data_IF_937198980762
#
_entry.id   IF_937198980762
#
_cell.length_a   1.000
_cell.length_b   1.000
_cell.length_c   1.000
_cell.angle_alpha   90.00
_cell.angle_beta   90.00
_cell.angle_gamma   90.00
#
_symmetry.space_group_name_H-M   'P 1'
#
loop_
_entity.id
_entity.type
_entity.pdbx_description
1 polymer ?
2 non-polymer ?
3 non-polymer ?
4 non-polymer ?
5 water ?
#
# COMPACT_ATOMS: atom_id res chain seq x y z
N UNK A 13 -12.97 -22.36 9.23
CA UNK A 13 -11.69 -22.91 9.61
C UNK A 13 -10.85 -23.17 8.36
N UNK A 14 -11.45 -22.92 7.19
CA UNK A 14 -10.87 -23.29 5.90
C UNK A 14 -10.03 -22.18 5.30
N UNK A 15 -9.02 -22.59 4.53
CA UNK A 15 -8.02 -21.67 4.00
C UNK A 15 -8.10 -21.56 2.48
N UNK A 16 -7.58 -20.45 1.98
CA UNK A 16 -7.42 -20.24 0.55
C UNK A 16 -6.07 -19.60 0.30
N UNK A 17 -5.39 -20.05 -0.75
CA UNK A 17 -4.20 -19.40 -1.24
C UNK A 17 -4.55 -18.66 -2.52
N UNK A 18 -3.87 -17.53 -2.74
CA UNK A 18 -4.08 -16.75 -3.94
C UNK A 18 -2.72 -16.48 -4.57
N UNK A 19 -2.61 -16.70 -5.88
CA UNK A 19 -1.41 -16.44 -6.64
C UNK A 19 -1.68 -15.24 -7.51
N UNK A 20 -0.72 -14.33 -7.59
CA UNK A 20 -0.97 -13.03 -8.17
C UNK A 20 0.24 -12.60 -8.98
N UNK A 21 0.02 -12.26 -10.24
CA UNK A 21 1.05 -11.66 -11.08
C UNK A 21 0.75 -10.19 -11.32
N UNK A 22 1.77 -9.48 -11.77
CA UNK A 22 1.58 -8.14 -12.31
C UNK A 22 0.89 -8.22 -13.67
N UNK A 23 -0.17 -7.46 -13.91
CA UNK A 23 -0.82 -7.52 -15.23
C UNK A 23 0.09 -7.10 -16.37
N UNK A 24 1.16 -6.34 -16.09
CA UNK A 24 2.12 -5.98 -17.11
C UNK A 24 3.16 -7.08 -17.34
N UNK A 25 3.14 -8.15 -16.57
CA UNK A 25 4.04 -9.29 -16.72
C UNK A 25 3.26 -10.53 -16.29
N UNK A 26 2.18 -10.80 -17.00
CA UNK A 26 1.15 -11.72 -16.54
C UNK A 26 1.60 -13.13 -16.84
N UNK A 27 2.32 -13.74 -15.89
CA UNK A 27 3.01 -15.00 -16.12
C UNK A 27 2.31 -16.19 -15.47
N UNK A 28 1.11 -16.01 -14.92
CA UNK A 28 0.44 -17.11 -14.21
C UNK A 28 -0.39 -17.90 -15.22
N UNK A 29 0.32 -18.69 -16.04
CA UNK A 29 -0.31 -19.43 -17.12
C UNK A 29 -1.24 -20.50 -16.57
N UNK A 30 -2.21 -20.94 -17.37
CA UNK A 30 -3.07 -22.05 -16.92
C UNK A 30 -2.31 -23.25 -16.39
N UNK A 31 -1.29 -23.73 -17.11
CA UNK A 31 -0.53 -24.89 -16.65
C UNK A 31 0.15 -24.62 -15.33
N UNK A 32 0.66 -23.39 -15.15
CA UNK A 32 1.34 -23.06 -13.89
C UNK A 32 0.36 -23.11 -12.72
N UNK A 33 -0.86 -22.59 -12.92
CA UNK A 33 -1.85 -22.65 -11.84
C UNK A 33 -2.20 -24.07 -11.46
N UNK A 34 -2.35 -24.94 -12.45
CA UNK A 34 -2.64 -26.34 -12.16
C UNK A 34 -1.49 -26.99 -11.42
N UNK A 35 -0.26 -26.81 -11.92
CA UNK A 35 0.91 -27.32 -11.20
C UNK A 35 0.87 -26.88 -9.73
N UNK A 36 0.61 -25.60 -9.49
CA UNK A 36 0.60 -25.10 -8.12
C UNK A 36 -0.50 -25.77 -7.31
N UNK A 37 -1.72 -25.87 -7.86
CA UNK A 37 -2.80 -26.51 -7.11
C UNK A 37 -2.49 -27.97 -6.83
N UNK A 38 -1.85 -28.65 -7.79
CA UNK A 38 -1.42 -30.02 -7.54
C UNK A 38 -0.44 -30.07 -6.37
N UNK A 39 0.45 -29.06 -6.26
CA UNK A 39 1.49 -29.07 -5.24
C UNK A 39 0.94 -28.99 -3.82
N UNK A 40 -0.34 -28.67 -3.63
CA UNK A 40 -0.89 -28.56 -2.28
C UNK A 40 -2.12 -29.46 -2.14
N UNK A 41 -2.22 -30.48 -3.01
CA UNK A 41 -3.36 -31.39 -3.03
C UNK A 41 -4.68 -30.61 -2.98
N UNK A 42 -4.76 -29.58 -3.81
CA UNK A 42 -5.86 -28.64 -3.74
C UNK A 42 -7.18 -29.27 -4.20
N UNK A 43 -8.27 -28.71 -3.68
CA UNK A 43 -9.62 -29.20 -3.93
C UNK A 43 -10.30 -28.48 -5.11
N UNK A 44 -9.57 -27.66 -5.84
CA UNK A 44 -10.13 -26.90 -6.94
C UNK A 44 -9.27 -25.70 -7.25
N UNK A 45 -9.60 -25.05 -8.37
CA UNK A 45 -8.81 -23.93 -8.84
C UNK A 45 -9.73 -22.94 -9.54
N UNK A 46 -9.75 -21.69 -9.09
CA UNK A 46 -10.68 -20.70 -9.63
C UNK A 46 -9.92 -19.46 -10.08
N UNK A 47 -10.14 -19.07 -11.33
CA UNK A 47 -9.42 -17.96 -11.95
C UNK A 47 -10.14 -16.66 -11.67
N UNK A 48 -9.47 -15.73 -10.99
CA UNK A 48 -10.03 -14.40 -10.82
C UNK A 48 -9.70 -13.51 -12.00
N UNK A 49 -8.55 -13.74 -12.64
CA UNK A 49 -8.17 -12.99 -13.85
C UNK A 49 -7.19 -13.85 -14.63
N UNK A 50 -7.50 -14.09 -15.91
CA UNK A 50 -6.67 -14.99 -16.72
C UNK A 50 -5.22 -14.49 -16.76
N UNK A 51 -4.29 -15.40 -16.50
CA UNK A 51 -2.84 -15.16 -16.50
C UNK A 51 -2.38 -14.22 -15.38
N UNK A 52 -3.26 -13.88 -14.43
CA UNK A 52 -2.93 -12.85 -13.44
C UNK A 52 -3.16 -13.34 -12.01
N UNK A 53 -4.32 -13.94 -11.74
CA UNK A 53 -4.62 -14.31 -10.36
C UNK A 53 -5.57 -15.50 -10.31
N UNK A 54 -5.32 -16.40 -9.36
CA UNK A 54 -6.21 -17.53 -9.17
C UNK A 54 -6.27 -17.88 -7.69
N UNK A 55 -7.41 -18.40 -7.28
CA UNK A 55 -7.66 -18.86 -5.91
C UNK A 55 -7.45 -20.37 -5.83
N UNK A 56 -6.78 -20.81 -4.78
CA UNK A 56 -6.55 -22.24 -4.60
C UNK A 56 -7.03 -22.63 -3.21
N UNK A 57 -8.25 -23.16 -3.09
CA UNK A 57 -8.74 -23.65 -1.79
C UNK A 57 -7.83 -24.73 -1.22
N UNK A 58 -7.32 -24.48 -0.03
CA UNK A 58 -6.45 -25.44 0.63
C UNK A 58 -7.30 -26.60 1.17
N UNK A 59 -6.84 -27.84 1.00
CA UNK A 59 -7.54 -28.95 1.65
C UNK A 59 -7.48 -28.80 3.17
N UNK A 60 -8.57 -29.18 3.82
CA UNK A 60 -8.73 -28.96 5.25
C UNK A 60 -7.65 -29.72 6.03
N UNK A 61 -7.03 -29.02 6.98
CA UNK A 61 -6.03 -29.62 7.83
C UNK A 61 -4.60 -29.24 7.52
N UNK A 62 -4.37 -28.39 6.53
CA UNK A 62 -3.01 -27.97 6.17
C UNK A 62 -2.71 -26.63 6.82
N UNK A 63 -1.62 -26.58 7.59
CA UNK A 63 -1.16 -25.31 8.14
C UNK A 63 -0.76 -24.38 6.99
N UNK A 64 -1.04 -23.08 7.18
CA UNK A 64 -0.82 -22.12 6.10
C UNK A 64 0.65 -21.99 5.75
N UNK A 65 1.55 -22.16 6.73
CA UNK A 65 2.98 -22.09 6.43
C UNK A 65 3.41 -23.20 5.46
N UNK A 66 2.79 -24.39 5.59
CA UNK A 66 3.11 -25.47 4.67
C UNK A 66 2.78 -25.07 3.23
N UNK A 67 1.56 -24.57 3.01
CA UNK A 67 1.15 -24.20 1.65
C UNK A 67 1.99 -23.07 1.10
N UNK A 68 2.35 -22.10 1.94
CA UNK A 68 3.15 -20.99 1.43
C UNK A 68 4.50 -21.49 0.93
N UNK A 69 5.16 -22.36 1.70
CA UNK A 69 6.41 -22.92 1.25
C UNK A 69 6.22 -23.75 -0.02
N UNK A 70 5.23 -24.63 -0.02
CA UNK A 70 4.99 -25.49 -1.18
C UNK A 70 4.73 -24.66 -2.43
N UNK A 71 3.89 -23.64 -2.33
CA UNK A 71 3.59 -22.84 -3.51
C UNK A 71 4.79 -22.03 -3.96
N UNK A 72 5.54 -21.46 -3.01
CA UNK A 72 6.71 -20.66 -3.40
C UNK A 72 7.76 -21.54 -4.08
N UNK A 73 7.93 -22.77 -3.62
CA UNK A 73 8.88 -23.68 -4.26
C UNK A 73 8.44 -24.01 -5.69
N UNK A 74 7.18 -24.39 -5.88
CA UNK A 74 6.67 -24.70 -7.21
C UNK A 74 6.84 -23.52 -8.16
N UNK A 75 6.60 -22.30 -7.66
CA UNK A 75 6.65 -21.11 -8.49
C UNK A 75 8.03 -20.49 -8.56
N UNK A 76 9.03 -21.09 -7.89
CA UNK A 76 10.32 -20.44 -7.71
C UNK A 76 10.88 -19.92 -9.03
N UNK A 77 11.34 -18.68 -9.01
CA UNK A 77 11.82 -18.05 -10.20
C UNK A 77 10.75 -17.41 -11.05
N UNK A 78 9.46 -17.65 -10.76
CA UNK A 78 8.45 -16.90 -11.49
C UNK A 78 7.99 -15.68 -10.70
N UNK A 79 7.67 -14.57 -11.37
CA UNK A 79 7.27 -13.34 -10.65
C UNK A 79 5.80 -13.39 -10.23
N UNK A 80 5.51 -14.26 -9.27
CA UNK A 80 4.15 -14.51 -8.85
C UNK A 80 4.12 -14.51 -7.33
N UNK A 81 3.33 -13.60 -6.75
CA UNK A 81 3.18 -13.53 -5.31
C UNK A 81 2.30 -14.67 -4.80
N UNK A 82 2.50 -15.01 -3.53
CA UNK A 82 1.69 -16.01 -2.83
C UNK A 82 1.19 -15.41 -1.52
N UNK A 83 -0.12 -15.50 -1.29
CA UNK A 83 -0.72 -15.15 0.00
C UNK A 83 -1.66 -16.27 0.39
N UNK A 84 -1.74 -16.53 1.69
CA UNK A 84 -2.62 -17.55 2.24
C UNK A 84 -3.44 -16.91 3.36
N UNK A 85 -4.74 -17.16 3.38
CA UNK A 85 -5.60 -16.57 4.39
C UNK A 85 -6.86 -17.42 4.52
N UNK A 86 -7.64 -17.13 5.56
CA UNK A 86 -8.95 -17.74 5.71
C UNK A 86 -9.92 -17.15 4.71
N UNK A 87 -10.74 -18.01 4.09
CA UNK A 87 -11.65 -17.52 3.06
C UNK A 87 -12.72 -16.60 3.63
N UNK A 88 -13.18 -16.86 4.85
CA UNK A 88 -14.21 -16.02 5.43
C UNK A 88 -13.65 -14.66 5.83
N UNK A 89 -14.41 -13.61 5.53
CA UNK A 89 -14.06 -12.24 5.90
C UNK A 89 -12.76 -11.79 5.23
N UNK A 90 -12.47 -12.31 4.03
CA UNK A 90 -11.33 -11.80 3.28
C UNK A 90 -11.69 -10.56 2.48
N UNK A 91 -12.95 -10.35 2.15
CA UNK A 91 -13.35 -9.09 1.54
C UNK A 91 -13.56 -8.08 2.66
N UNK A 92 -12.83 -6.97 2.63
CA UNK A 92 -12.83 -5.98 3.70
C UNK A 92 -13.69 -4.77 3.33
N UNK A 93 -14.06 -4.00 4.35
CA UNK A 93 -14.94 -2.85 4.15
C UNK A 93 -14.27 -1.52 4.41
N UNK A 94 -12.98 -1.53 4.75
CA UNK A 94 -12.18 -0.32 4.92
C UNK A 94 -10.88 -0.52 4.17
N UNK A 95 -10.49 0.46 3.36
CA UNK A 95 -9.12 0.53 2.84
C UNK A 95 -8.40 1.70 3.51
N UNK A 96 -7.23 1.45 4.08
CA UNK A 96 -6.35 2.53 4.49
C UNK A 96 -5.00 2.33 3.79
N UNK A 97 -4.58 3.32 3.01
CA UNK A 97 -3.40 3.21 2.15
C UNK A 97 -2.46 4.38 2.34
N UNK A 98 -1.18 4.06 2.47
CA UNK A 98 -0.12 5.03 2.38
C UNK A 98 -0.12 5.70 1.00
N UNK A 99 0.44 6.92 0.91
CA UNK A 99 0.59 7.58 -0.39
C UNK A 99 1.95 7.34 -1.03
N UNK A 100 3.01 7.90 -0.46
CA UNK A 100 4.31 7.95 -1.12
C UNK A 100 4.82 6.54 -1.41
N UNK A 101 5.20 6.30 -2.66
CA UNK A 101 5.74 5.04 -3.14
C UNK A 101 4.75 3.91 -3.08
N UNK A 102 3.48 4.21 -2.77
CA UNK A 102 2.44 3.19 -2.71
C UNK A 102 1.36 3.53 -3.72
N UNK A 103 0.60 4.62 -3.54
CA UNK A 103 -0.36 5.03 -4.55
C UNK A 103 0.24 5.97 -5.58
N UNK A 104 1.38 6.59 -5.31
CA UNK A 104 2.11 7.35 -6.32
C UNK A 104 3.48 6.74 -6.45
N UNK A 105 4.16 7.08 -7.53
CA UNK A 105 5.46 6.49 -7.79
C UNK A 105 6.62 7.16 -7.08
N UNK A 106 6.39 8.33 -6.48
CA UNK A 106 7.44 9.18 -5.95
C UNK A 106 7.34 9.35 -4.44
N UNK A 107 8.35 10.00 -3.88
CA UNK A 107 8.35 10.53 -2.51
C UNK A 107 8.18 12.03 -2.65
N UNK A 108 7.02 12.55 -2.19
CA UNK A 108 6.73 13.97 -2.32
C UNK A 108 7.83 14.83 -1.71
N UNK A 109 8.44 14.36 -0.62
CA UNK A 109 9.46 15.14 0.06
C UNK A 109 10.76 15.14 -0.74
N UNK A 110 11.09 14.03 -1.41
CA UNK A 110 12.30 14.02 -2.24
C UNK A 110 12.12 14.91 -3.47
N UNK A 111 10.91 14.93 -4.04
CA UNK A 111 10.63 15.80 -5.18
C UNK A 111 10.72 17.28 -4.79
N UNK A 112 10.17 17.64 -3.63
CA UNK A 112 10.33 19.01 -3.16
C UNK A 112 11.79 19.35 -2.95
N UNK A 113 12.55 18.42 -2.38
CA UNK A 113 13.96 18.69 -2.08
C UNK A 113 14.77 18.97 -3.35
N UNK A 114 14.37 18.38 -4.48
CA UNK A 114 15.00 18.69 -5.75
C UNK A 114 14.97 20.20 -6.00
N UNK A 115 13.83 20.83 -5.74
CA UNK A 115 13.69 22.26 -5.97
C UNK A 115 14.54 23.11 -5.04
N UNK A 116 15.12 22.52 -3.99
CA UNK A 116 16.14 23.18 -3.19
C UNK A 116 17.52 22.68 -3.55
N UNK A 117 17.65 21.93 -4.65
CA UNK A 117 18.93 21.43 -5.06
C UNK A 117 19.50 20.39 -4.13
N UNK A 118 18.65 19.68 -3.39
CA UNK A 118 19.11 18.76 -2.36
C UNK A 118 18.44 17.41 -2.48
N UNK A 119 18.08 16.99 -3.69
CA UNK A 119 17.34 15.74 -3.85
C UNK A 119 18.10 14.58 -3.22
N UNK A 120 19.38 14.43 -3.56
CA UNK A 120 20.08 13.22 -3.14
C UNK A 120 20.28 13.19 -1.64
N UNK A 121 20.64 14.32 -1.04
CA UNK A 121 20.82 14.38 0.40
C UNK A 121 19.53 14.02 1.13
N UNK A 122 18.40 14.57 0.68
CA UNK A 122 17.15 14.29 1.36
C UNK A 122 16.69 12.87 1.07
N UNK A 123 16.89 12.41 -0.17
CA UNK A 123 16.44 11.08 -0.54
C UNK A 123 17.15 10.01 0.27
N UNK A 124 18.42 10.23 0.63
CA UNK A 124 19.12 9.27 1.47
C UNK A 124 18.50 9.21 2.86
N UNK A 125 18.05 10.34 3.38
CA UNK A 125 17.39 10.30 4.69
C UNK A 125 16.07 9.55 4.58
N UNK A 126 15.30 9.83 3.53
CA UNK A 126 14.03 9.16 3.30
C UNK A 126 14.21 7.66 3.27
N UNK A 127 15.22 7.17 2.55
CA UNK A 127 15.43 5.73 2.48
C UNK A 127 15.67 5.15 3.88
N UNK A 128 16.46 5.83 4.71
CA UNK A 128 16.70 5.32 6.06
C UNK A 128 15.45 5.38 6.91
N UNK A 129 14.63 6.41 6.74
CA UNK A 129 13.38 6.49 7.50
C UNK A 129 12.41 5.40 7.08
N UNK A 130 12.26 5.20 5.76
CA UNK A 130 11.37 4.16 5.26
C UNK A 130 11.83 2.78 5.71
N UNK A 131 13.14 2.56 5.75
CA UNK A 131 13.65 1.27 6.18
C UNK A 131 13.52 1.06 7.69
N UNK A 132 13.23 2.13 8.46
CA UNK A 132 13.11 2.04 9.90
C UNK A 132 14.40 2.28 10.66
N UNK A 133 15.45 2.76 10.01
CA UNK A 133 16.70 3.05 10.69
C UNK A 133 16.68 4.35 11.48
N UNK A 134 15.69 5.21 11.25
CA UNK A 134 15.51 6.45 12.01
C UNK A 134 14.02 6.64 12.22
N UNK A 135 13.64 7.19 13.37
CA UNK A 135 12.23 7.41 13.64
C UNK A 135 11.65 8.42 12.66
N UNK A 136 10.36 8.28 12.36
CA UNK A 136 9.77 9.10 11.31
C UNK A 136 9.84 10.59 11.63
N UNK A 137 9.44 10.96 12.85
CA UNK A 137 9.31 12.38 13.18
C UNK A 137 10.62 13.15 13.08
N UNK A 138 11.73 12.76 13.74
CA UNK A 138 12.99 13.47 13.50
C UNK A 138 13.42 13.50 12.04
N UNK A 139 13.21 12.39 11.31
CA UNK A 139 13.58 12.37 9.90
C UNK A 139 12.77 13.40 9.10
N UNK A 140 11.47 13.49 9.36
CA UNK A 140 10.65 14.47 8.66
C UNK A 140 11.12 15.89 8.96
N UNK A 141 11.37 16.20 10.25
CA UNK A 141 11.75 17.56 10.63
C UNK A 141 13.08 17.94 9.98
N UNK A 142 14.03 17.00 9.94
CA UNK A 142 15.31 17.27 9.30
C UNK A 142 15.15 17.57 7.83
N UNK A 143 14.34 16.77 7.12
CA UNK A 143 14.19 16.97 5.69
C UNK A 143 13.39 18.23 5.37
N UNK A 144 12.30 18.46 6.10
CA UNK A 144 11.48 19.63 5.83
C UNK A 144 12.26 20.91 6.14
N UNK A 145 13.14 20.88 7.15
CA UNK A 145 13.94 22.06 7.46
C UNK A 145 14.66 22.59 6.22
N UNK A 146 15.14 21.68 5.36
CA UNK A 146 15.91 22.07 4.19
C UNK A 146 15.05 22.67 3.09
N UNK A 147 13.73 22.63 3.24
CA UNK A 147 12.84 23.27 2.29
C UNK A 147 12.54 24.72 2.65
N UNK A 148 13.15 25.24 3.71
CA UNK A 148 12.88 26.60 4.15
C UNK A 148 13.08 27.59 3.01
N UNK A 149 12.10 28.48 2.83
CA UNK A 149 12.20 29.53 1.84
C UNK A 149 11.68 29.18 0.46
N UNK A 150 11.37 27.92 0.19
CA UNK A 150 10.80 27.56 -1.10
C UNK A 150 9.47 28.28 -1.32
N UNK A 151 9.25 28.86 -2.50
CA UNK A 151 7.96 29.51 -2.76
C UNK A 151 6.83 28.51 -2.80
N UNK A 152 5.66 28.95 -2.32
CA UNK A 152 4.50 28.06 -2.29
C UNK A 152 4.14 27.54 -3.68
N UNK A 153 4.46 28.31 -4.73
CA UNK A 153 4.20 27.88 -6.09
C UNK A 153 4.83 26.53 -6.42
N UNK A 154 5.86 26.13 -5.68
CA UNK A 154 6.59 24.92 -6.02
C UNK A 154 5.74 23.67 -5.82
N UNK A 155 4.65 23.74 -5.05
CA UNK A 155 3.89 22.53 -4.79
C UNK A 155 3.11 22.10 -6.02
N UNK A 156 2.34 23.02 -6.61
CA UNK A 156 1.63 22.68 -7.85
C UNK A 156 2.60 22.29 -8.95
N UNK A 157 3.76 22.95 -8.99
CA UNK A 157 4.77 22.60 -9.98
C UNK A 157 5.14 21.12 -9.88
N UNK A 158 5.45 20.65 -8.67
CA UNK A 158 5.85 19.27 -8.50
C UNK A 158 4.70 18.33 -8.81
N UNK A 159 3.50 18.64 -8.32
CA UNK A 159 2.36 17.76 -8.54
C UNK A 159 2.08 17.62 -10.02
N UNK A 160 2.11 18.75 -10.75
CA UNK A 160 1.67 18.73 -12.13
C UNK A 160 2.67 18.05 -13.03
N UNK A 161 3.95 18.06 -12.67
CA UNK A 161 5.00 17.61 -13.57
C UNK A 161 5.70 16.32 -13.16
N UNK A 162 5.78 16.00 -11.87
CA UNK A 162 6.58 14.84 -11.49
C UNK A 162 5.84 13.75 -10.72
N UNK A 163 4.56 13.92 -10.38
CA UNK A 163 3.82 12.90 -9.64
C UNK A 163 3.02 12.05 -10.62
N UNK A 164 3.12 10.73 -10.48
CA UNK A 164 2.36 9.79 -11.29
C UNK A 164 1.67 8.76 -10.38
N UNK A 165 0.49 8.30 -10.80
CA UNK A 165 -0.25 7.32 -10.04
C UNK A 165 0.30 5.90 -10.26
N UNK A 166 0.31 5.11 -9.20
CA UNK A 166 0.74 3.73 -9.29
C UNK A 166 -0.30 2.92 -10.04
N UNK A 167 0.13 2.00 -10.93
CA UNK A 167 -0.84 1.18 -11.68
C UNK A 167 -1.78 0.41 -10.77
N UNK A 168 -3.05 0.35 -11.17
CA UNK A 168 -4.04 -0.37 -10.40
C UNK A 168 -4.67 0.41 -9.26
N UNK A 169 -4.14 1.59 -8.92
CA UNK A 169 -4.63 2.40 -7.82
C UNK A 169 -6.08 2.80 -7.95
N UNK A 170 -6.42 3.54 -9.00
CA UNK A 170 -7.83 3.90 -9.22
C UNK A 170 -8.76 2.71 -9.25
N UNK A 171 -8.37 1.61 -9.91
CA UNK A 171 -9.25 0.46 -9.97
C UNK A 171 -9.46 -0.16 -8.61
N UNK A 172 -8.40 -0.23 -7.79
CA UNK A 172 -8.53 -0.75 -6.44
C UNK A 172 -9.55 0.08 -5.66
N UNK A 173 -9.34 1.40 -5.62
CA UNK A 173 -10.19 2.27 -4.82
C UNK A 173 -11.62 2.26 -5.36
N UNK A 174 -11.79 2.51 -6.67
CA UNK A 174 -13.14 2.56 -7.23
C UNK A 174 -13.86 1.22 -7.09
N UNK A 175 -13.15 0.10 -7.29
CA UNK A 175 -13.84 -1.18 -7.15
C UNK A 175 -14.25 -1.43 -5.70
N UNK A 176 -13.41 -1.04 -4.74
CA UNK A 176 -13.81 -1.24 -3.35
C UNK A 176 -15.00 -0.35 -2.99
N UNK A 177 -14.98 0.91 -3.44
CA UNK A 177 -16.10 1.81 -3.19
C UNK A 177 -17.38 1.27 -3.80
N UNK A 178 -17.30 0.81 -5.06
CA UNK A 178 -18.46 0.19 -5.71
C UNK A 178 -19.07 -0.89 -4.82
N UNK A 179 -18.25 -1.59 -4.04
CA UNK A 179 -18.77 -2.61 -3.14
C UNK A 179 -18.96 -2.08 -1.72
N UNK A 180 -19.06 -0.76 -1.56
CA UNK A 180 -19.48 -0.20 -0.30
C UNK A 180 -18.38 0.05 0.72
N UNK A 181 -17.11 -0.19 0.38
CA UNK A 181 -16.05 0.01 1.35
C UNK A 181 -15.76 1.50 1.53
N UNK A 182 -15.23 1.85 2.71
CA UNK A 182 -14.77 3.21 2.98
C UNK A 182 -13.26 3.27 2.78
N UNK A 183 -12.77 4.25 2.02
CA UNK A 183 -11.39 4.27 1.57
C UNK A 183 -10.69 5.56 1.98
N UNK A 184 -9.52 5.43 2.62
CA UNK A 184 -8.79 6.56 3.16
C UNK A 184 -7.33 6.52 2.75
N UNK A 185 -6.81 7.68 2.31
CA UNK A 185 -5.39 7.86 1.99
C UNK A 185 -4.73 8.53 3.21
N UNK A 186 -3.91 7.78 3.92
CA UNK A 186 -3.36 8.23 5.19
C UNK A 186 -1.84 8.19 5.08
N UNK A 187 -1.22 9.37 5.18
CA UNK A 187 0.13 9.60 4.69
C UNK A 187 0.97 10.39 5.70
N UNK A 188 2.25 10.05 5.80
CA UNK A 188 3.17 10.91 6.51
C UNK A 188 3.60 12.11 5.70
N UNK A 189 3.11 12.24 4.46
CA UNK A 189 3.43 13.36 3.60
C UNK A 189 2.55 14.55 3.89
N UNK A 190 2.23 15.32 2.85
CA UNK A 190 1.66 16.65 3.03
C UNK A 190 0.27 16.78 2.42
N UNK A 191 -0.59 17.48 3.16
CA UNK A 191 -1.98 17.67 2.74
C UNK A 191 -2.08 18.36 1.39
N UNK A 192 -1.14 19.26 1.09
CA UNK A 192 -1.16 19.93 -0.20
C UNK A 192 -1.07 18.93 -1.35
N UNK A 193 -0.42 17.78 -1.12
CA UNK A 193 -0.38 16.70 -2.11
C UNK A 193 -1.54 15.71 -1.95
N UNK A 194 -1.76 15.20 -0.73
CA UNK A 194 -2.78 14.15 -0.57
C UNK A 194 -4.17 14.62 -1.01
N UNK A 195 -4.49 15.89 -0.80
CA UNK A 195 -5.84 16.33 -1.17
C UNK A 195 -6.06 16.19 -2.66
N UNK A 196 -5.07 16.57 -3.48
CA UNK A 196 -5.20 16.41 -4.92
C UNK A 196 -5.14 14.94 -5.32
N UNK A 197 -4.15 14.20 -4.81
CA UNK A 197 -3.99 12.80 -5.19
C UNK A 197 -5.22 12.00 -4.82
N UNK A 198 -5.73 12.21 -3.61
CA UNK A 198 -6.88 11.44 -3.15
C UNK A 198 -8.08 11.61 -4.09
N UNK A 199 -8.29 12.81 -4.63
CA UNK A 199 -9.45 13.00 -5.50
C UNK A 199 -9.17 12.55 -6.94
N UNK A 200 -7.91 12.60 -7.38
CA UNK A 200 -7.51 11.91 -8.59
C UNK A 200 -7.87 10.43 -8.53
N UNK A 201 -7.49 9.77 -7.44
CA UNK A 201 -7.68 8.32 -7.37
C UNK A 201 -9.10 7.97 -7.01
N UNK A 202 -9.72 8.75 -6.10
CA UNK A 202 -11.11 8.54 -5.74
C UNK A 202 -11.36 8.06 -4.32
N UNK A 203 -10.44 8.38 -3.39
CA UNK A 203 -10.62 8.03 -1.99
C UNK A 203 -11.78 8.82 -1.36
N UNK A 204 -12.35 8.27 -0.31
CA UNK A 204 -13.35 8.99 0.47
C UNK A 204 -12.75 10.06 1.35
N UNK A 205 -11.55 9.82 1.90
CA UNK A 205 -10.91 10.84 2.72
C UNK A 205 -9.39 10.69 2.66
N UNK A 206 -8.70 11.77 3.01
CA UNK A 206 -7.26 11.75 3.19
C UNK A 206 -6.89 12.43 4.51
N UNK A 207 -5.72 12.08 5.03
CA UNK A 207 -5.17 12.65 6.26
C UNK A 207 -3.65 12.60 6.19
N UNK A 208 -3.00 13.75 6.38
CA UNK A 208 -1.56 13.83 6.21
C UNK A 208 -0.99 14.93 7.09
N UNK A 209 0.33 15.06 7.10
CA UNK A 209 0.96 16.19 7.77
C UNK A 209 0.72 17.48 6.98
N UNK A 210 1.19 18.58 7.54
CA UNK A 210 0.92 19.90 6.96
C UNK A 210 2.19 20.74 7.00
N UNK A 211 2.60 21.25 5.84
CA UNK A 211 3.70 22.19 5.79
C UNK A 211 3.23 23.56 6.28
N UNK A 212 4.05 24.23 7.07
CA UNK A 212 3.75 25.58 7.53
C UNK A 212 4.33 26.55 6.51
N UNK A 213 3.57 27.62 6.20
CA UNK A 213 4.05 28.70 5.34
C UNK A 213 3.73 30.04 5.99
N UNK A 214 4.48 31.07 5.58
CA UNK A 214 4.26 32.43 6.06
C UNK A 214 3.28 33.21 5.19
N UNK A 215 2.60 32.53 4.26
CA UNK A 215 1.78 33.17 3.28
C UNK A 215 2.41 33.21 1.89
N UNK A 216 3.74 33.28 1.82
CA UNK A 216 4.39 33.29 0.51
C UNK A 216 5.44 32.20 0.37
N UNK A 217 6.10 31.80 1.46
CA UNK A 217 7.14 30.77 1.40
C UNK A 217 6.93 29.74 2.50
N UNK A 218 7.50 28.55 2.28
CA UNK A 218 7.55 27.54 3.33
C UNK A 218 8.45 28.00 4.45
N UNK A 219 8.00 27.81 5.69
CA UNK A 219 8.85 28.11 6.84
C UNK A 219 9.91 27.05 7.09
N UNK A 220 9.77 25.87 6.48
CA UNK A 220 10.67 24.78 6.79
C UNK A 220 10.28 23.96 8.00
N UNK A 221 9.06 24.11 8.49
CA UNK A 221 8.59 23.30 9.61
C UNK A 221 7.25 22.69 9.25
N UNK A 222 6.84 21.76 10.09
CA UNK A 222 5.61 21.00 9.95
C UNK A 222 4.75 21.26 11.17
N UNK A 223 3.44 21.28 10.97
CA UNK A 223 2.52 21.42 12.08
C UNK A 223 2.69 20.27 13.07
N UNK A 224 2.81 20.59 14.36
CA UNK A 224 2.82 19.53 15.36
C UNK A 224 1.42 19.32 15.91
N UNK A 225 1.12 18.12 16.43
CA UNK A 225 1.98 16.94 16.55
C UNK A 225 2.14 16.24 15.20
N UNK A 226 3.35 15.81 14.86
CA UNK A 226 3.60 15.17 13.58
C UNK A 226 2.89 13.83 13.53
N UNK A 227 2.23 13.54 12.41
CA UNK A 227 1.60 12.25 12.23
C UNK A 227 2.64 11.24 11.75
N UNK A 228 2.87 10.19 12.54
CA UNK A 228 3.87 9.18 12.23
C UNK A 228 3.25 7.79 12.25
N UNK A 229 4.06 6.84 12.71
CA UNK A 229 3.65 5.44 12.71
C UNK A 229 2.40 5.23 13.54
N UNK A 230 2.43 5.72 14.79
CA UNK A 230 1.29 5.53 15.68
C UNK A 230 0.06 6.29 15.20
N UNK A 231 0.25 7.47 14.59
CA UNK A 231 -0.90 8.20 14.05
C UNK A 231 -1.66 7.38 13.01
N UNK A 232 -0.96 6.54 12.22
CA UNK A 232 -1.69 5.72 11.26
C UNK A 232 -2.53 4.67 11.96
N UNK A 233 -2.00 4.08 13.02
CA UNK A 233 -2.80 3.17 13.84
C UNK A 233 -4.03 3.89 14.36
N UNK A 234 -3.82 5.07 14.94
CA UNK A 234 -4.93 5.80 15.54
C UNK A 234 -5.99 6.16 14.50
N UNK A 235 -5.56 6.57 13.30
CA UNK A 235 -6.52 6.90 12.25
C UNK A 235 -7.31 5.66 11.81
N UNK A 236 -6.64 4.51 11.68
CA UNK A 236 -7.37 3.28 11.42
C UNK A 236 -8.41 3.00 12.51
N UNK A 237 -8.03 3.16 13.79
CA UNK A 237 -8.98 2.92 14.86
C UNK A 237 -10.15 3.91 14.77
N UNK A 238 -9.84 5.19 14.54
CA UNK A 238 -10.88 6.21 14.40
C UNK A 238 -11.82 5.90 13.26
N UNK A 239 -11.30 5.44 12.13
CA UNK A 239 -12.16 5.18 10.98
C UNK A 239 -13.11 4.02 11.27
N UNK A 240 -12.56 2.92 11.80
CA UNK A 240 -13.39 1.75 12.05
C UNK A 240 -14.51 2.09 13.03
N UNK A 241 -14.18 2.80 14.11
CA UNK A 241 -15.20 3.18 15.07
C UNK A 241 -16.26 4.06 14.42
N UNK A 242 -15.85 5.06 13.63
CA UNK A 242 -16.81 5.97 13.04
C UNK A 242 -17.76 5.28 12.06
N UNK A 243 -17.30 4.25 11.34
CA UNK A 243 -18.17 3.55 10.41
C UNK A 243 -18.81 2.33 11.05
N UNK A 244 -18.60 2.13 12.34
CA UNK A 244 -19.26 1.02 13.01
C UNK A 244 -18.70 -0.34 12.71
N UNK A 245 -17.39 -0.43 12.51
CA UNK A 245 -16.72 -1.72 12.31
C UNK A 245 -15.54 -1.77 13.27
N UNK A 246 -14.63 -2.72 13.06
CA UNK A 246 -13.38 -2.86 13.79
C UNK A 246 -12.22 -2.89 12.81
N UNK A 247 -10.98 -2.70 13.28
CA UNK A 247 -9.83 -2.78 12.36
C UNK A 247 -9.72 -4.12 11.65
N UNK A 248 -10.30 -5.18 12.21
CA UNK A 248 -10.35 -6.46 11.52
C UNK A 248 -11.06 -6.37 10.18
N UNK A 249 -11.94 -5.40 10.01
CA UNK A 249 -12.68 -5.21 8.78
C UNK A 249 -11.90 -4.40 7.73
N UNK A 250 -10.62 -4.13 7.97
CA UNK A 250 -9.84 -3.26 7.12
C UNK A 250 -8.70 -4.02 6.42
N UNK A 251 -8.40 -3.59 5.21
CA UNK A 251 -7.15 -3.91 4.55
C UNK A 251 -6.31 -2.65 4.53
N UNK A 252 -5.07 -2.75 5.02
CA UNK A 252 -4.08 -1.68 5.05
C UNK A 252 -2.91 -2.02 4.14
N UNK A 253 -2.32 -1.01 3.51
CA UNK A 253 -1.22 -1.28 2.58
C UNK A 253 -0.22 -0.13 2.63
N UNK A 254 1.06 -0.49 2.65
CA UNK A 254 2.11 0.50 2.52
C UNK A 254 3.43 -0.19 2.20
N UNK A 255 4.46 0.64 2.10
CA UNK A 255 5.81 0.21 1.78
C UNK A 255 6.82 0.48 2.86
N UNK A 256 6.50 1.34 3.84
CA UNK A 256 7.51 1.89 4.72
C UNK A 256 7.33 1.46 6.17
N UNK A 257 8.37 1.71 6.95
CA UNK A 257 8.34 1.32 8.35
C UNK A 257 7.22 2.04 9.10
N UNK A 258 6.92 3.28 8.73
CA UNK A 258 5.84 4.00 9.38
C UNK A 258 4.45 3.42 9.06
N UNK A 259 4.34 2.38 8.23
CA UNK A 259 3.06 1.75 7.92
C UNK A 259 2.86 0.45 8.68
N UNK A 260 3.91 -0.03 9.36
CA UNK A 260 3.85 -1.36 9.98
C UNK A 260 2.81 -1.42 11.09
N UNK A 261 2.60 -0.30 11.80
CA UNK A 261 1.54 -0.25 12.81
C UNK A 261 0.17 -0.57 12.23
N UNK A 262 -0.23 0.14 11.18
CA UNK A 262 -1.54 -0.11 10.61
C UNK A 262 -1.57 -1.45 9.88
N UNK A 263 -0.46 -1.84 9.24
CA UNK A 263 -0.39 -3.15 8.57
C UNK A 263 -0.61 -4.27 9.59
N UNK A 264 0.03 -4.16 10.75
CA UNK A 264 -0.12 -5.22 11.76
C UNK A 264 -1.49 -5.20 12.43
N UNK A 265 -2.10 -4.02 12.59
CA UNK A 265 -3.40 -3.96 13.25
C UNK A 265 -4.52 -4.43 12.34
N UNK A 266 -4.50 -4.03 11.08
CA UNK A 266 -5.59 -4.34 10.17
C UNK A 266 -5.81 -5.84 10.06
N UNK A 267 -7.03 -6.23 9.68
CA UNK A 267 -7.29 -7.63 9.46
C UNK A 267 -6.47 -8.23 8.32
N UNK A 268 -6.23 -7.45 7.28
CA UNK A 268 -5.32 -7.82 6.21
C UNK A 268 -4.34 -6.65 6.04
N UNK A 269 -3.07 -6.90 6.33
CA UNK A 269 -2.01 -5.91 6.18
C UNK A 269 -1.01 -6.35 5.12
N UNK A 270 -0.79 -5.48 4.13
CA UNK A 270 -0.01 -5.82 2.96
C UNK A 270 1.23 -4.94 2.90
N UNK A 271 2.42 -5.56 2.94
CA UNK A 271 3.64 -4.86 2.57
C UNK A 271 3.82 -4.93 1.06
N UNK A 272 3.67 -3.79 0.39
CA UNK A 272 3.65 -3.71 -1.07
C UNK A 272 4.97 -3.15 -1.54
N UNK A 273 5.76 -3.99 -2.22
CA UNK A 273 7.05 -3.56 -2.76
C UNK A 273 7.84 -2.86 -1.65
N UNK A 274 7.89 -3.49 -0.50
CA UNK A 274 8.33 -2.77 0.69
C UNK A 274 9.84 -2.79 0.81
N UNK A 275 10.34 -1.84 1.58
CA UNK A 275 11.74 -1.79 1.98
C UNK A 275 12.14 -3.14 2.58
N UNK A 276 13.42 -3.51 2.51
CA UNK A 276 13.82 -4.88 2.91
C UNK A 276 13.49 -5.26 4.35
N UNK A 277 13.79 -4.37 5.30
CA UNK A 277 13.49 -4.67 6.70
C UNK A 277 11.99 -4.61 6.96
N UNK A 278 11.25 -3.85 6.14
CA UNK A 278 9.80 -3.77 6.31
C UNK A 278 9.14 -5.06 5.86
N UNK A 279 9.48 -5.54 4.66
CA UNK A 279 8.89 -6.78 4.17
C UNK A 279 9.17 -7.93 5.13
N UNK A 280 10.35 -7.92 5.76
CA UNK A 280 10.70 -8.95 6.73
C UNK A 280 9.74 -9.01 7.92
N UNK A 281 9.03 -7.93 8.22
CA UNK A 281 8.16 -7.88 9.40
C UNK A 281 6.68 -8.00 9.05
N UNK A 282 6.34 -8.23 7.80
CA UNK A 282 4.94 -8.26 7.39
C UNK A 282 4.51 -9.71 7.21
N UNK A 283 3.28 -9.99 7.62
CA UNK A 283 2.74 -11.34 7.43
C UNK A 283 2.35 -11.57 5.97
N UNK A 284 2.01 -10.52 5.24
CA UNK A 284 1.54 -10.63 3.87
C UNK A 284 2.32 -9.66 3.02
N UNK A 285 2.96 -10.16 1.97
CA UNK A 285 3.76 -9.30 1.11
C UNK A 285 3.38 -9.49 -0.35
N UNK A 286 3.44 -8.41 -1.12
CA UNK A 286 3.21 -8.40 -2.55
C UNK A 286 4.45 -7.75 -3.16
N UNK A 287 5.24 -8.53 -3.90
CA UNK A 287 6.47 -8.03 -4.49
C UNK A 287 6.44 -7.94 -6.01
N UNK A 288 5.47 -8.56 -6.66
CA UNK A 288 5.37 -8.52 -8.12
C UNK A 288 4.12 -7.80 -8.62
N UNK A 289 2.96 -8.04 -8.01
CA UNK A 289 1.73 -7.44 -8.47
C UNK A 289 1.69 -5.93 -8.32
N UNK A 290 0.70 -5.30 -8.96
CA UNK A 290 0.44 -3.89 -8.72
C UNK A 290 -0.74 -3.79 -7.75
N UNK A 291 -1.36 -2.60 -7.65
CA UNK A 291 -2.40 -2.41 -6.63
C UNK A 291 -3.62 -3.31 -6.87
N UNK A 292 -3.87 -3.75 -8.12
CA UNK A 292 -4.95 -4.71 -8.32
C UNK A 292 -4.74 -5.97 -7.51
N UNK A 293 -3.50 -6.26 -7.10
CA UNK A 293 -3.26 -7.40 -6.21
C UNK A 293 -4.16 -7.36 -4.98
N UNK A 294 -4.44 -6.18 -4.44
CA UNK A 294 -5.27 -6.11 -3.24
C UNK A 294 -6.71 -6.49 -3.55
N UNK A 295 -7.16 -6.29 -4.79
CA UNK A 295 -8.48 -6.77 -5.19
C UNK A 295 -8.53 -8.29 -5.21
N UNK A 296 -7.50 -8.94 -5.79
CA UNK A 296 -7.45 -10.39 -5.81
C UNK A 296 -7.29 -10.96 -4.41
N UNK A 297 -6.51 -10.29 -3.56
CA UNK A 297 -6.39 -10.73 -2.17
C UNK A 297 -7.77 -10.83 -1.54
N UNK A 298 -8.65 -9.90 -1.90
CA UNK A 298 -9.98 -9.83 -1.32
C UNK A 298 -10.98 -10.72 -2.04
N UNK A 299 -10.56 -11.46 -3.05
CA UNK A 299 -11.44 -12.41 -3.72
C UNK A 299 -12.22 -11.87 -4.88
N UNK A 300 -11.94 -10.65 -5.31
CA UNK A 300 -12.65 -10.10 -6.46
C UNK A 300 -12.19 -10.78 -7.74
N UNK A 301 -13.14 -11.00 -8.65
CA UNK A 301 -12.87 -11.41 -10.02
C UNK A 301 -12.76 -10.16 -10.88
N UNK A 302 -12.05 -10.30 -11.99
CA UNK A 302 -11.91 -9.17 -12.91
C UNK A 302 -13.26 -8.67 -13.41
N UNK A 303 -14.27 -9.54 -13.42
CA UNK A 303 -15.61 -9.13 -13.84
C UNK A 303 -16.23 -8.15 -12.85
N UNK A 304 -15.83 -8.21 -11.59
CA UNK A 304 -16.33 -7.30 -10.57
C UNK A 304 -15.74 -5.90 -10.69
N UNK A 305 -14.64 -5.72 -11.41
CA UNK A 305 -13.89 -4.47 -11.35
C UNK A 305 -14.67 -3.33 -11.99
N UNK A 306 -14.39 -2.12 -11.52
CA UNK A 306 -14.85 -0.90 -12.17
C UNK A 306 -13.87 -0.64 -13.32
N UNK A 307 -14.28 -0.95 -14.55
CA UNK A 307 -13.40 -0.82 -15.70
C UNK A 307 -13.53 0.56 -16.35
#
# INVERSE_FOLDING_TARGET
GPGSMLLSMSQQVSLVATLIANPAKAALAPSLGIKASAAVNATGLYWLADDIACDIPLPLGMEASEADASLRATLDGAPIDVVVQEQERRRKKILIADMDSTMIGQECIDELAEEAGLRDHVAAITARAMNGEIAFEPALRERVALLKGLPLSVIDKVISTRITLTPGGPQLVRTMRKHGAYTALVSGGFTSFTRRIAEMIGFNEERANRLIDDGTRLTGTVAEPILGREAKVEKLVEIAERVGLTPEDAIAVGDGANDLGMIQLAGTGVALHAKPAVAAQAKMRIDHGDLTALLYIQGYRKADFVQ
#
